data_IF_911998621068
#
_entry.id   IF_911998621068
#
_cell.length_a   1.000
_cell.length_b   1.000
_cell.length_c   1.000
_cell.angle_alpha   90.00
_cell.angle_beta   90.00
_cell.angle_gamma   90.00
#
_symmetry.space_group_name_H-M   'P 1'
#
loop_
_entity.id
_entity.type
_entity.pdbx_description
1 polymer ?
#
# COMPACT_ATOMS: atom_id res chain seq x y z
N UNK A 1 -20.62 -2.11 25.40
CA UNK A 1 -21.71 -1.59 24.26
C UNK A 1 -22.12 -0.29 24.25
N UNK A 2 -21.84 0.28 23.57
CA UNK A 2 -21.32 1.99 23.08
C UNK A 2 -23.63 2.20 22.84
N UNK A 3 -24.19 1.64 23.25
CA UNK A 3 -25.82 1.68 23.04
C UNK A 3 -26.18 1.90 21.27
N UNK A 4 -24.80 1.10 20.59
CA UNK A 4 -25.51 1.26 19.41
C UNK A 4 -26.00 -0.12 18.97
N UNK A 5 -27.27 -0.09 17.94
CA UNK A 5 -27.81 -1.28 17.67
C UNK A 5 -27.75 -0.95 16.31
N UNK A 6 -27.05 -2.21 15.46
CA UNK A 6 -26.90 -2.15 14.57
C UNK A 6 -27.89 -4.00 13.76
N UNK A 7 -28.23 -3.58 12.38
CA UNK A 7 -28.65 -4.00 11.44
C UNK A 7 -28.88 -3.97 10.31
N UNK A 8 -29.00 -5.49 9.74
CA UNK A 8 -28.69 -5.55 7.92
C UNK A 8 -30.04 -5.65 7.46
N UNK A 9 -30.34 -4.98 6.56
CA UNK A 9 -31.65 -4.79 5.51
C UNK A 9 -31.00 -4.75 4.13
N UNK A 10 -31.48 -5.86 3.05
CA UNK A 10 -31.23 -5.64 1.94
C UNK A 10 -29.80 -5.06 1.60
N UNK A 11 -28.84 -6.33 1.98
CA UNK A 11 -27.15 -6.12 2.48
C UNK A 11 -26.79 -4.85 2.68
N UNK A 12 -27.37 -3.58 3.05
CA UNK A 12 -27.39 -2.38 4.00
C UNK A 12 -27.17 -2.67 5.48
N UNK A 13 -26.30 -2.52 6.00
CA UNK A 13 -26.09 -1.98 7.34
C UNK A 13 -26.46 -0.74 7.91
N UNK A 14 -27.12 -0.39 8.86
CA UNK A 14 -27.58 0.61 9.81
C UNK A 14 -27.01 0.46 11.07
N UNK A 15 -26.65 1.54 11.93
CA UNK A 15 -26.15 1.52 12.94
C UNK A 15 -27.48 2.93 13.59
N UNK A 16 -28.09 2.71 14.50
CA UNK A 16 -28.99 3.38 15.29
C UNK A 16 -28.58 3.70 16.43
N UNK A 17 -28.47 4.75 17.19
CA UNK A 17 -27.28 5.02 18.16
C UNK A 17 -28.30 6.31 19.20
N UNK A 18 -28.61 6.45 20.22
CA UNK A 18 -28.64 7.63 20.93
C UNK A 18 -27.87 8.92 20.76
N UNK A 19 -27.95 9.78 20.81
CA UNK A 19 -27.33 10.85 21.14
C UNK A 19 -26.11 10.84 22.25
N UNK A 20 -25.30 11.64 22.35
CA UNK A 20 -24.47 10.97 23.42
C UNK A 20 -23.29 12.15 23.55
N UNK A 21 -22.38 12.24 24.99
CA UNK A 21 -21.41 13.10 25.80
C UNK A 21 -20.18 12.20 25.52
N UNK A 22 -19.50 12.60 24.82
CA UNK A 22 -17.65 11.81 25.28
C UNK A 22 -17.09 12.31 26.22
N UNK A 23 -16.80 12.53 27.40
CA UNK A 23 -16.16 12.60 28.07
C UNK A 23 -14.71 12.53 28.31
N UNK A 24 -13.34 13.30 28.32
CA UNK A 24 -12.07 12.47 28.73
C UNK A 24 -11.98 12.06 30.18
N UNK A 25 -11.67 11.27 30.53
CA UNK A 25 -11.22 10.18 31.46
C UNK A 25 -10.73 11.13 32.60
N UNK A 26 -9.60 11.71 32.23
CA UNK A 26 -8.76 12.48 33.11
C UNK A 26 -7.72 13.40 32.28
N UNK A 27 -6.97 14.19 32.92
CA UNK A 27 -6.03 15.14 31.71
C UNK A 27 -4.68 14.10 31.30
N UNK A 28 -4.60 14.42 30.02
CA UNK A 28 -3.76 13.23 29.62
C UNK A 28 -4.27 12.09 28.29
N UNK A 29 -5.29 12.50 28.19
CA UNK A 29 -6.32 11.94 27.26
C UNK A 29 -5.33 11.69 25.92
N UNK A 30 -4.55 10.18 25.47
CA UNK A 30 -4.25 9.79 24.62
C UNK A 30 -5.04 8.85 23.40
N UNK A 31 -6.04 8.66 23.41
CA UNK A 31 -6.75 7.84 22.29
C UNK A 31 -8.55 7.60 22.81
N UNK A 32 -8.97 6.86 22.16
CA UNK A 32 -10.61 6.50 21.96
C UNK A 32 -10.82 5.57 23.60
N UNK A 33 -9.97 5.26 23.87
CA UNK A 33 -10.29 4.45 25.31
C UNK A 33 -10.35 4.96 26.36
N UNK A 34 -10.09 6.69 26.40
CA UNK A 34 -9.38 7.66 27.42
C UNK A 34 -10.96 8.36 27.28
N UNK A 35 -11.74 8.12 26.69
CA UNK A 35 -13.59 8.70 26.74
C UNK A 35 -14.54 7.91 27.42
N UNK A 36 -15.28 8.26 28.81
CA UNK A 36 -16.79 8.05 29.30
C UNK A 36 -17.27 8.54 28.25
N UNK A 37 -18.13 7.31 27.51
CA UNK A 37 -19.68 7.26 26.28
C UNK A 37 -20.28 7.91 27.40
N UNK A 38 -21.32 8.79 27.38
CA UNK A 38 -22.65 8.73 28.13
C UNK A 38 -23.96 8.68 26.77
N UNK A 39 -24.69 8.09 26.53
CA UNK A 39 -25.95 8.27 25.58
C UNK A 39 -26.61 8.61 26.61
N UNK A 40 -27.33 9.37 26.14
CA UNK A 40 -28.59 10.32 27.02
C UNK A 40 -29.90 10.49 25.27
N UNK A 41 -30.61 9.88 25.74
CA UNK A 41 -31.37 10.46 24.76
C UNK A 41 -32.51 11.88 24.97
N UNK A 42 -32.13 12.68 26.30
CA UNK A 42 -32.81 13.78 25.79
C UNK A 42 -31.71 15.04 25.72
N UNK A 43 -30.33 14.57 24.95
CA UNK A 43 -29.64 15.30 24.73
C UNK A 43 -30.02 15.97 23.67
N UNK A 44 -29.76 17.27 23.08
CA UNK A 44 -29.73 17.98 22.06
C UNK A 44 -29.18 17.85 20.81
N UNK A 45 -29.47 17.49 19.65
CA UNK A 45 -29.57 16.72 18.66
C UNK A 45 -27.93 17.76 18.30
N UNK A 46 -28.14 19.37 18.30
CA UNK A 46 -26.79 20.13 17.79
C UNK A 46 -25.84 19.75 18.60
N UNK A 47 -25.92 19.03 20.10
CA UNK A 47 -24.52 18.99 20.61
C UNK A 47 -23.95 17.16 20.52
N UNK A 48 -24.90 16.36 19.91
CA UNK A 48 -24.33 15.80 19.11
C UNK A 48 -23.47 15.64 18.04
N UNK A 49 -24.12 16.72 17.62
CA UNK A 49 -23.31 17.33 15.94
C UNK A 49 -22.00 17.93 16.33
N UNK A 50 -22.07 18.85 17.62
CA UNK A 50 -20.38 19.19 17.57
C UNK A 50 -20.02 18.46 18.40
N UNK A 51 -19.99 17.70 18.15
CA UNK A 51 -18.85 16.67 18.88
C UNK A 51 -18.13 15.87 17.66
N UNK A 52 -18.78 16.48 16.33
CA UNK A 52 -17.99 15.62 15.46
C UNK A 52 -16.92 16.29 14.83
N UNK A 53 -16.19 15.85 14.17
CA UNK A 53 -14.83 15.58 13.44
C UNK A 53 -14.84 17.12 12.71
N UNK A 54 -15.84 17.12 11.13
CA UNK A 54 -16.16 18.23 10.32
C UNK A 54 -17.19 18.65 9.71
N UNK A 55 -17.65 19.78 9.44
CA UNK A 55 -19.20 20.85 9.64
C UNK A 55 -19.84 19.94 8.38
N UNK A 56 -19.41 19.33 7.28
CA UNK A 56 -19.69 19.18 6.14
C UNK A 56 -20.38 17.25 6.81
N UNK A 57 -20.24 16.68 7.91
CA UNK A 57 -20.41 15.32 8.89
C UNK A 57 -21.24 15.89 9.87
N UNK A 58 -21.44 16.50 10.37
CA UNK A 58 -22.02 17.11 11.22
C UNK A 58 -23.58 17.92 10.90
N UNK A 59 -23.94 17.23 9.98
CA UNK A 59 -25.70 17.03 9.34
C UNK A 59 -26.27 16.26 9.89
N UNK A 60 -27.52 16.43 9.89
CA UNK A 60 -28.43 15.41 10.16
C UNK A 60 -29.80 15.71 9.45
N UNK A 61 -30.44 14.45 8.63
CA UNK A 61 -31.47 14.41 8.13
C UNK A 61 -32.73 14.33 8.95
N UNK A 62 -33.89 14.78 9.19
CA UNK A 62 -34.86 14.47 9.83
C UNK A 62 -35.85 13.81 8.99
N UNK A 63 -36.05 12.24 8.97
CA UNK A 63 -36.86 11.45 8.55
C UNK A 63 -38.16 11.80 8.18
N UNK A 64 -38.79 12.53 8.96
CA UNK A 64 -40.46 12.43 8.90
C UNK A 64 -40.77 13.86 8.26
N UNK A 65 -39.79 14.60 7.91
CA UNK A 65 -40.50 15.84 7.03
C UNK A 65 -39.19 16.33 6.17
N UNK A 66 -37.57 15.13 5.68
CA UNK A 66 -37.01 15.41 5.03
C UNK A 66 -35.90 16.60 5.57
N UNK A 67 -36.39 17.53 6.32
CA UNK A 67 -35.48 18.44 6.70
C UNK A 67 -34.32 18.53 7.47
N UNK A 68 -33.39 19.42 6.64
CA UNK A 68 -31.45 19.10 6.73
C UNK A 68 -31.61 20.12 7.92
N UNK A 69 -31.04 19.52 9.10
CA UNK A 69 -30.67 19.90 10.44
C UNK A 69 -28.71 20.42 10.21
N UNK A 70 -28.73 21.80 10.02
CA UNK A 70 -27.08 21.86 9.44
C UNK A 70 -26.87 23.38 10.55
N UNK A 71 -26.33 22.82 11.95
CA UNK A 71 -26.43 24.26 12.74
C UNK A 71 -24.42 24.35 12.75
N UNK A 72 -23.87 23.60 11.85
CA UNK A 72 -22.48 24.28 11.81
C UNK A 72 -22.32 24.59 10.51
N UNK A 73 -23.34 24.61 9.39
CA UNK A 73 -22.75 25.52 8.12
C UNK A 73 -22.54 24.54 7.09
N UNK A 74 -22.67 23.30 7.68
CA UNK A 74 -22.24 21.72 6.49
C UNK A 74 -22.08 22.10 5.34
N UNK A 75 -23.66 22.61 4.78
CA UNK A 75 -23.94 22.75 3.23
C UNK A 75 -23.00 23.72 2.80
N UNK A 76 -22.88 24.60 3.88
CA UNK A 76 -21.77 25.53 2.85
C UNK A 76 -20.63 25.04 2.59
N UNK A 77 -20.07 24.72 3.61
CA UNK A 77 -19.10 23.70 3.49
C UNK A 77 -18.66 22.82 2.14
N UNK A 78 -20.09 21.67 2.44
CA UNK A 78 -20.10 21.13 0.99
C UNK A 78 -19.80 21.45 -0.44
N UNK A 79 -20.87 22.30 -0.41
CA UNK A 79 -20.60 23.26 -1.77
C UNK A 79 -19.74 24.12 -1.79
N UNK A 80 -18.65 24.48 -1.05
CA UNK A 80 -17.59 25.40 -1.36
C UNK A 80 -16.11 24.19 -1.43
N UNK A 81 -16.52 22.81 -1.42
CA UNK A 81 -15.74 21.66 -0.98
C UNK A 81 -14.68 22.18 -0.38
N UNK A 82 -14.82 22.41 0.74
CA UNK A 82 -13.79 22.60 1.49
C UNK A 82 -14.18 21.88 3.20
N UNK A 83 -13.24 21.13 3.90
CA UNK A 83 -13.51 20.48 4.92
C UNK A 83 -12.93 21.56 6.20
N UNK A 84 -14.25 22.06 6.73
CA UNK A 84 -13.67 23.15 8.47
C UNK A 84 -14.15 21.56 9.51
N UNK A 85 -13.28 22.32 10.75
CA UNK A 85 -14.13 22.11 11.74
C UNK A 85 -15.05 22.40 12.94
N UNK A 86 -15.64 21.10 13.05
CA UNK A 86 -17.11 21.82 13.55
C UNK A 86 -16.83 22.54 14.91
N UNK A 87 -15.73 21.87 16.17
CA UNK A 87 -15.78 22.37 16.97
C UNK A 87 -13.80 22.54 17.43
N UNK A 88 -13.28 23.20 17.43
CA UNK A 88 -11.80 22.85 16.97
C UNK A 88 -11.18 22.56 18.31
N UNK A 89 -11.60 23.03 19.51
CA UNK A 89 -11.33 22.80 20.91
C UNK A 89 -11.74 20.97 21.04
N UNK A 90 -12.51 20.64 20.38
CA UNK A 90 -12.82 18.82 20.84
C UNK A 90 -12.03 18.21 19.63
N UNK A 91 -11.28 19.07 19.05
CA UNK A 91 -10.40 18.45 17.32
C UNK A 91 -9.64 17.42 18.22
N UNK A 92 -8.78 17.87 19.04
CA UNK A 92 -7.60 17.00 19.62
C UNK A 92 -8.52 15.84 20.26
N UNK A 93 -9.26 15.55 20.65
CA UNK A 93 -10.11 14.65 21.57
C UNK A 93 -9.68 13.61 21.26
N UNK A 94 -10.14 13.22 19.68
CA UNK A 94 -9.97 12.07 18.95
C UNK A 94 -8.29 12.22 18.24
N UNK A 95 -7.27 11.83 18.11
CA UNK A 95 -5.82 12.08 17.22
C UNK A 95 -5.87 11.29 16.08
N UNK A 96 -7.28 10.78 15.40
CA UNK A 96 -7.76 9.83 14.04
C UNK A 96 -8.53 10.97 13.70
N UNK A 97 -9.23 11.92 14.14
CA UNK A 97 -9.56 13.18 13.24
C UNK A 97 -8.05 13.81 12.46
N UNK A 98 -7.00 13.49 12.39
CA UNK A 98 -6.22 14.16 11.66
C UNK A 98 -5.77 13.46 10.36
N UNK A 99 -5.75 12.13 10.57
CA UNK A 99 -6.20 11.02 9.62
C UNK A 99 -7.10 11.21 8.79
N UNK A 100 -8.35 11.28 9.44
CA UNK A 100 -9.83 11.13 8.59
C UNK A 100 -9.96 12.77 7.93
N UNK A 101 -9.32 13.82 8.18
CA UNK A 101 -9.19 14.85 7.41
C UNK A 101 -8.54 14.92 6.02
N UNK A 102 -7.31 14.27 6.37
CA UNK A 102 -6.73 13.68 4.53
C UNK A 102 -7.51 12.98 3.90
N UNK A 103 -8.49 11.91 4.53
CA UNK A 103 -9.32 10.88 4.05
C UNK A 103 -10.27 11.68 3.32
N UNK A 104 -11.14 12.47 4.11
CA UNK A 104 -12.05 13.21 3.57
C UNK A 104 -11.97 14.25 2.72
N UNK A 105 -10.65 14.79 2.44
CA UNK A 105 -10.16 15.77 1.53
C UNK A 105 -9.80 14.96 0.15
N UNK A 106 -9.35 13.85 0.45
CA UNK A 106 -8.86 12.59 -0.83
C UNK A 106 -10.06 12.20 -1.39
N UNK A 107 -11.26 11.35 -0.57
CA UNK A 107 -12.28 10.93 -1.03
C UNK A 107 -13.43 11.86 -1.70
N UNK A 108 -14.15 12.67 -0.62
CA UNK A 108 -14.75 14.03 -1.11
C UNK A 108 -13.73 14.88 -2.33
N UNK A 109 -12.78 15.11 -2.58
CA UNK A 109 -12.13 15.83 -3.56
C UNK A 109 -12.63 17.34 -2.96
N UNK A 110 -12.32 17.27 -1.45
CA UNK A 110 -12.08 18.68 -0.46
C UNK A 110 -11.09 19.56 -0.45
N UNK A 111 -10.50 20.69 -0.47
CA UNK A 111 -9.60 21.78 0.58
C UNK A 111 -9.79 21.46 1.54
N UNK A 112 -8.28 21.08 2.18
CA UNK A 112 -8.39 21.29 3.70
C UNK A 112 -8.45 23.07 4.49
N UNK A 113 -8.88 23.12 5.53
CA UNK A 113 -8.96 24.69 5.82
C UNK A 113 -7.74 25.33 6.32
N UNK A 114 -7.28 25.73 6.56
CA UNK A 114 -6.15 26.25 6.97
C UNK A 114 -5.83 25.74 8.90
N UNK A 115 -6.53 25.83 9.24
CA UNK A 115 -7.08 26.03 11.27
C UNK A 115 -6.62 24.48 10.80
N UNK A 116 -7.09 23.28 10.44
CA UNK A 116 -6.92 21.69 10.46
C UNK A 116 -5.28 21.75 10.73
N UNK A 117 -4.61 22.36 9.90
CA UNK A 117 -2.89 22.22 9.86
C UNK A 117 -2.45 22.77 10.86
N UNK A 118 -3.19 23.85 11.45
CA UNK A 118 -2.10 24.46 12.44
C UNK A 118 -2.35 23.36 13.79
N UNK A 119 -4.10 23.22 13.91
CA UNK A 119 -4.15 21.94 15.13
C UNK A 119 -3.68 21.04 15.25
N UNK A 120 -2.93 20.13 14.62
CA UNK A 120 -2.88 18.92 13.90
C UNK A 120 -1.30 18.84 14.42
N UNK A 121 -0.79 20.02 14.38
CA UNK A 121 0.73 19.80 14.22
C UNK A 121 0.87 19.82 15.84
N UNK A 122 0.03 19.61 16.82
CA UNK A 122 0.21 20.02 18.05
C UNK A 122 -0.50 18.52 18.92
N UNK A 123 -0.77 17.75 17.73
CA UNK A 123 -1.30 16.43 17.96
C UNK A 123 -0.54 15.16 18.05
N UNK A 124 -0.11 14.41 19.05
CA UNK A 124 0.34 13.40 19.27
C UNK A 124 -0.68 12.06 18.78
N UNK A 125 0.00 11.58 17.63
CA UNK A 125 -0.76 10.39 16.98
C UNK A 125 -0.32 8.69 17.15
N UNK A 126 0.74 8.81 18.08
CA UNK A 126 1.40 7.68 18.86
C UNK A 126 0.58 6.79 19.25
N UNK A 127 -0.65 7.04 20.79
CA UNK A 127 -1.73 6.29 20.64
C UNK A 127 -2.80 5.51 20.03
N UNK A 128 -2.50 6.29 18.57
CA UNK A 128 -3.64 5.73 17.72
C UNK A 128 -3.26 3.52 17.50
N UNK A 129 -4.19 3.07 17.57
CA UNK A 129 -3.99 1.57 17.21
C UNK A 129 -3.82 1.54 15.80
N UNK A 130 -3.00 0.57 15.29
CA UNK A 130 -2.91 0.59 13.87
C UNK A 130 -3.69 -0.25 13.25
N UNK A 131 -5.09 -0.67 13.65
CA UNK A 131 -6.79 -1.03 13.15
C UNK A 131 -7.26 0.33 12.46
N UNK A 132 -7.34 1.43 13.41
CA UNK A 132 -7.75 2.51 13.11
C UNK A 132 -6.96 3.18 12.35
N UNK A 133 -5.32 3.20 12.41
CA UNK A 133 -4.45 3.71 10.93
C UNK A 133 -4.57 3.17 9.75
N UNK A 134 -4.44 1.93 9.71
CA UNK A 134 -4.85 1.19 8.58
C UNK A 134 -6.20 1.08 7.59
N UNK A 135 -7.26 1.68 8.67
CA UNK A 135 -8.49 1.97 7.87
C UNK A 135 -8.63 3.04 7.30
N UNK A 136 -7.68 4.10 7.80
CA UNK A 136 -7.96 5.41 6.82
C UNK A 136 -6.59 5.52 5.93
N UNK A 137 -5.88 4.56 5.89
CA UNK A 137 -5.13 4.73 4.69
C UNK A 137 -5.81 3.97 3.54
N UNK A 138 -6.34 2.54 4.02
CA UNK A 138 -6.96 1.58 3.01
C UNK A 138 -8.05 2.24 2.54
N UNK A 139 -9.02 2.99 3.23
CA UNK A 139 -10.13 4.17 2.42
C UNK A 139 -9.75 5.30 1.56
N UNK A 140 -8.54 5.85 2.04
CA UNK A 140 -7.67 7.01 0.85
C UNK A 140 -7.40 5.58 -0.37
N UNK A 141 -6.34 4.66 -0.78
CA UNK A 141 -6.14 3.76 -1.18
C UNK A 141 -7.78 3.24 -1.96
N UNK A 142 -8.76 2.98 -1.37
CA UNK A 142 -9.80 2.25 -2.31
C UNK A 142 -10.37 3.07 -2.37
N UNK A 143 -11.02 4.32 -1.87
CA UNK A 143 -11.98 5.15 -2.47
C UNK A 143 -12.01 6.67 -2.94
N UNK A 144 -10.67 7.09 -2.80
CA UNK A 144 -10.05 8.31 -3.58
C UNK A 144 -10.22 7.96 -5.24
N UNK A 145 -10.44 8.84 -5.59
CA UNK A 145 -9.64 9.16 -7.37
C UNK A 145 -8.41 9.11 -7.79
N UNK A 146 -8.14 9.76 -6.99
CA UNK A 146 -6.77 10.11 -6.44
C UNK A 146 -5.73 10.05 -4.93
N UNK A 147 -5.37 8.45 -4.70
CA UNK A 147 -5.11 8.77 -3.49
C UNK A 147 -3.88 9.42 -3.28
N UNK A 148 -3.02 10.19 -3.94
CA UNK A 148 -2.40 11.31 -3.86
C UNK A 148 -2.69 12.57 -2.57
N UNK A 149 -3.41 12.63 -3.10
CA UNK A 149 -4.46 13.66 -2.44
C UNK A 149 -4.17 13.46 -0.84
N UNK A 150 -4.66 12.64 -0.43
CA UNK A 150 -4.97 11.49 1.40
C UNK A 150 -3.30 11.74 1.30
N UNK A 151 -2.21 11.19 0.57
CA UNK A 151 -0.84 11.00 1.09
C UNK A 151 -0.20 12.07 1.35
N UNK A 152 -0.94 13.16 0.40
CA UNK A 152 0.12 14.68 0.93
C UNK A 152 -0.63 15.08 1.95
N UNK A 153 -2.07 15.22 1.75
CA UNK A 153 -2.78 15.14 3.04
C UNK A 153 -2.09 14.79 4.40
N UNK A 154 -1.35 13.71 4.26
CA UNK A 154 -0.93 12.83 5.66
C UNK A 154 0.73 13.68 5.98
N UNK A 155 1.32 14.03 4.72
CA UNK A 155 2.57 14.55 4.84
C UNK A 155 2.19 16.00 5.56
N UNK A 156 1.16 17.01 4.99
CA UNK A 156 1.06 18.57 5.49
C UNK A 156 0.51 18.28 6.44
N UNK A 157 -0.42 17.46 7.09
CA UNK A 157 -0.91 17.21 8.48
C UNK A 157 0.30 16.67 9.55
N UNK A 158 1.29 16.24 9.44
CA UNK A 158 2.01 15.77 10.02
C UNK A 158 2.35 14.11 10.25
N UNK A 159 1.44 13.41 10.00
CA UNK A 159 1.17 12.30 10.18
C UNK A 159 2.58 11.28 9.96
N UNK A 160 2.74 11.48 8.29
CA UNK A 160 3.73 10.69 7.75
C UNK A 160 4.84 11.19 8.96
N UNK A 161 5.78 11.98 9.14
CA UNK A 161 6.42 12.48 10.14
C UNK A 161 6.88 11.47 12.00
N UNK A 162 4.91 11.01 12.26
CA UNK A 162 4.87 10.16 13.29
C UNK A 162 4.60 9.13 13.06
N UNK A 163 4.03 8.71 12.16
CA UNK A 163 3.53 7.02 11.33
C UNK A 163 4.40 6.30 10.71
N UNK A 164 4.69 7.03 9.86
CA UNK A 164 5.05 6.79 8.34
C UNK A 164 6.88 7.16 8.07
N UNK A 165 7.49 7.08 9.42
CA UNK A 165 8.98 7.92 8.71
C UNK A 165 9.64 7.20 7.46
N UNK A 166 9.53 6.50 7.17
CA UNK A 166 10.13 5.80 5.88
C UNK A 166 9.30 6.26 4.94
N UNK A 167 8.52 6.72 4.86
CA UNK A 167 7.66 7.60 3.83
C UNK A 167 7.62 9.03 3.86
N UNK A 168 8.00 9.20 4.84
CA UNK A 168 8.32 10.97 5.24
C UNK A 168 10.19 10.83 5.07
N UNK A 169 10.76 10.31 4.57
CA UNK A 169 12.27 10.36 4.38
C UNK A 169 12.20 10.98 2.31
N UNK A 170 11.25 10.28 2.01
CA UNK A 170 11.03 9.95 0.74
C UNK A 170 10.91 11.67 -0.04
N UNK A 171 10.13 12.47 1.12
CA UNK A 171 9.58 14.13 1.05
C UNK A 171 11.40 14.55 1.13
N UNK A 172 12.05 14.36 1.58
CA UNK A 172 13.70 15.18 1.48
C UNK A 172 14.76 14.44 0.58
N UNK A 173 14.31 13.31 -0.41
CA UNK A 173 15.11 12.70 -0.73
C UNK A 173 14.92 12.98 -2.54
N UNK A 174 15.54 13.69 -2.59
CA UNK A 174 15.98 14.04 -4.44
C UNK A 174 16.64 13.06 -5.08
N UNK A 175 16.02 12.74 -6.30
CA UNK A 175 16.35 11.82 -7.60
C UNK A 175 16.73 12.35 -8.48
N UNK A 176 17.53 11.43 -9.61
CA UNK A 176 17.87 12.73 -10.98
C UNK A 176 16.81 12.28 -12.07
N UNK A 177 16.88 13.94 -12.27
CA UNK A 177 16.13 14.69 -13.09
C UNK A 177 16.09 13.79 -14.93
N UNK A 178 17.25 13.22 -14.80
CA UNK A 178 17.37 12.22 -16.46
C UNK A 178 16.36 10.94 -16.28
N UNK A 179 16.27 10.48 -14.89
CA UNK A 179 15.55 9.01 -14.88
C UNK A 179 14.34 9.56 -13.99
N UNK A 180 13.51 10.83 -13.95
CA UNK A 180 12.45 11.17 -13.24
C UNK A 180 12.49 12.58 -13.32
N UNK A 181 12.35 12.99 -14.62
CA UNK A 181 11.68 14.21 -14.90
C UNK A 181 10.60 15.09 -14.26
N UNK A 182 9.61 14.24 -13.57
CA UNK A 182 8.58 15.02 -13.00
C UNK A 182 8.66 15.43 -11.92
N UNK A 183 8.17 16.74 -11.40
CA UNK A 183 8.56 17.59 -10.47
C UNK A 183 6.93 18.21 -9.71
N UNK A 184 7.94 18.47 -8.50
CA UNK A 184 6.59 18.48 -7.47
C UNK A 184 6.48 20.15 -7.33
N UNK A 185 5.26 20.34 -6.70
CA UNK A 185 4.77 21.77 -6.56
C UNK A 185 5.52 22.81 -6.59
N UNK A 186 6.84 22.32 -5.67
CA UNK A 186 8.01 23.69 -5.98
C UNK A 186 9.46 23.49 -6.73
N UNK A 187 8.70 22.40 -7.66
CA UNK A 187 10.04 22.17 -9.07
C UNK A 187 11.18 20.94 -8.62
N UNK A 188 10.90 20.33 -7.38
CA UNK A 188 12.23 19.29 -7.23
C UNK A 188 11.69 18.05 -7.35
N UNK A 189 12.52 17.81 -8.04
CA UNK A 189 12.05 15.40 -8.29
C UNK A 189 12.64 14.71 -6.83
N UNK A 190 11.35 14.90 -6.54
CA UNK A 190 11.30 14.26 -4.84
C UNK A 190 10.81 12.71 -5.02
N UNK A 191 11.58 11.90 -4.63
CA UNK A 191 11.02 10.53 -4.26
C UNK A 191 10.44 9.96 -4.30
N UNK A 192 9.19 11.26 -3.16
CA UNK A 192 7.88 11.40 -2.76
C UNK A 192 6.58 11.81 -3.72
N UNK A 193 7.36 12.67 -4.59
CA UNK A 193 6.37 12.81 -5.68
C UNK A 193 6.07 11.55 -6.85
N UNK A 194 7.28 11.48 -6.96
CA UNK A 194 7.25 10.25 -7.83
C UNK A 194 6.53 8.93 -7.32
N UNK A 195 6.73 8.91 -5.86
CA UNK A 195 5.84 7.84 -5.22
C UNK A 195 4.26 7.98 -5.42
N UNK A 196 3.78 9.08 -5.34
CA UNK A 196 2.28 9.87 -5.58
C UNK A 196 1.71 9.59 -6.44
N UNK A 197 2.64 9.71 -8.01
CA UNK A 197 2.20 9.47 -8.81
C UNK A 197 2.06 7.88 -9.26
N UNK A 198 2.63 7.56 -9.09
CA UNK A 198 3.18 5.76 -9.14
C UNK A 198 1.45 5.28 -8.64
N UNK A 199 1.33 5.69 -7.16
CA UNK A 199 0.50 5.21 -6.65
C UNK A 199 -1.03 5.58 -7.61
N UNK A 200 -1.30 6.74 -7.73
CA UNK A 200 -2.32 7.30 -8.44
C UNK A 200 -2.50 6.71 -9.89
N UNK A 201 -1.63 6.04 -10.18
CA UNK A 201 -1.08 5.39 -11.82
C UNK A 201 -1.62 3.74 -11.62
N UNK A 202 -1.45 3.26 -10.47
CA UNK A 202 -1.96 2.05 -9.88
C UNK A 202 -3.14 2.10 -9.62
N UNK A 203 -3.98 3.58 -8.74
CA UNK A 203 -5.14 3.14 -8.41
C UNK A 203 -6.27 3.34 -10.01
N UNK A 204 -5.85 3.77 -10.71
CA UNK A 204 -6.24 4.18 -12.27
C UNK A 204 -6.44 2.62 -12.62
N UNK A 205 -5.29 1.70 -13.18
CA UNK A 205 -4.80 0.64 -13.49
C UNK A 205 -5.30 -0.34 -13.13
N UNK A 206 -5.82 -0.16 -11.84
CA UNK A 206 -6.58 -1.37 -10.87
C UNK A 206 -8.10 -1.16 -11.27
N UNK A 207 -8.20 -0.10 -11.44
CA UNK A 207 -9.95 0.05 -12.02
C UNK A 207 -10.34 -0.40 -12.94
N UNK A 208 -9.63 0.19 -14.35
CA UNK A 208 -9.45 -0.23 -15.68
C UNK A 208 -9.68 -1.97 -15.81
N UNK A 209 -8.36 -2.29 -14.50
CA UNK A 209 -8.07 -4.13 -15.16
C UNK A 209 -9.14 -4.80 -14.00
N UNK A 210 -9.87 -3.80 -13.05
CA UNK A 210 -11.16 -4.60 -12.31
C UNK A 210 -10.49 -5.64 -11.25
N UNK A 211 -9.43 -5.16 -11.05
CA UNK A 211 -8.64 -6.11 -9.98
C UNK A 211 -9.67 -6.48 -8.71
N UNK A 212 -9.26 -7.37 -7.81
CA UNK A 212 -10.45 -7.77 -6.69
C UNK A 212 -9.46 -7.09 -5.85
N UNK A 213 -10.16 -7.00 -4.81
CA UNK A 213 -9.87 -5.89 -3.74
C UNK A 213 -8.30 -5.83 -3.18
N UNK A 214 -8.05 -7.70 -3.33
CA UNK A 214 -6.82 -8.13 -2.63
C UNK A 214 -5.86 -7.86 -3.38
N UNK A 215 -5.61 -8.04 -4.74
CA UNK A 215 -5.25 -7.45 -5.44
C UNK A 215 -4.84 -5.79 -6.00
N UNK A 216 -5.81 -5.48 -6.06
CA UNK A 216 -5.92 -3.58 -5.78
C UNK A 216 -4.82 -3.38 -4.54
N UNK A 217 -5.39 -4.01 -3.34
CA UNK A 217 -4.53 -3.52 -2.59
C UNK A 217 -2.96 -4.13 -1.76
N UNK A 218 -2.92 -4.96 -2.92
CA UNK A 218 -1.75 -5.39 -2.77
C UNK A 218 -0.67 -4.48 -3.95
N UNK A 219 -1.12 -4.15 -5.03
CA UNK A 219 -0.71 -3.10 -6.36
C UNK A 219 -0.38 -1.93 -5.12
N UNK A 220 -1.63 -1.37 -4.89
CA UNK A 220 -1.29 -0.11 -4.08
C UNK A 220 -0.44 0.22 -3.14
N UNK A 221 0.17 -0.95 -2.38
CA UNK A 221 0.59 -1.08 -1.20
C UNK A 221 2.21 -1.57 -1.75
N UNK A 222 2.56 -1.96 -2.82
CA UNK A 222 3.51 -1.89 -3.53
C UNK A 222 4.23 -0.70 -4.03
N UNK A 223 3.08 -0.02 -4.88
CA UNK A 223 3.03 1.10 -5.81
C UNK A 223 3.76 2.30 -4.42
N UNK A 224 3.10 2.35 -3.15
CA UNK A 224 3.54 3.15 -1.75
C UNK A 224 4.67 3.04 -1.06
N UNK A 225 5.58 1.36 -1.39
CA UNK A 225 6.31 1.23 -0.78
C UNK A 225 8.02 0.58 -1.63
N UNK A 226 7.29 0.96 -2.59
CA UNK A 226 8.32 0.41 -3.79
C UNK A 226 9.97 0.82 -3.50
N UNK A 227 9.63 1.96 -3.40
CA UNK A 227 10.85 2.87 -3.05
C UNK A 227 11.22 3.18 -2.02
N UNK A 228 10.86 2.81 -0.69
CA UNK A 228 11.25 3.53 0.65
C UNK A 228 12.88 2.98 0.41
N UNK A 229 13.61 2.69 -0.07
CA UNK A 229 15.10 2.37 0.15
C UNK A 229 15.99 3.50 -0.57
N UNK A 230 15.41 4.20 -1.76
CA UNK A 230 15.85 4.91 -2.26
C UNK A 230 16.89 5.89 -1.26
N UNK A 231 16.23 6.89 -0.18
CA UNK A 231 17.06 7.58 0.75
C UNK A 231 18.40 7.02 1.18
N UNK A 232 18.46 5.22 1.62
CA UNK A 232 19.36 5.49 2.03
C UNK A 232 20.82 4.66 0.87
N UNK A 233 20.21 4.30 -0.04
CA UNK A 233 20.75 3.80 -1.13
C UNK A 233 22.00 5.06 -2.52
N UNK A 234 20.95 6.09 -2.59
CA UNK A 234 21.73 7.53 -2.97
C UNK A 234 22.95 7.21 -3.23
N UNK A 235 24.05 7.76 -4.27
CA UNK A 235 25.06 7.61 -4.53
C UNK A 235 25.19 8.41 -5.83
N UNK A 236 26.37 9.40 -5.65
CA UNK A 236 26.97 10.13 -7.14
C UNK A 236 27.64 9.19 -7.29
N UNK A 237 27.27 8.99 -8.85
CA UNK A 237 27.87 8.19 -9.97
C UNK A 237 28.45 9.12 -10.98
N UNK A 238 29.48 9.01 -11.76
CA UNK A 238 29.70 9.66 -13.40
C UNK A 238 29.16 8.89 -13.91
N UNK A 239 27.85 8.89 -14.45
CA UNK A 239 27.51 8.57 -15.82
C UNK A 239 26.81 9.48 -17.46
N UNK A 240 26.86 8.49 -18.14
CA UNK A 240 26.30 9.23 -19.68
C UNK A 240 27.69 10.91 -19.60
N UNK A 241 28.79 10.97 -19.26
CA UNK A 241 29.52 11.87 -19.12
C UNK A 241 29.14 12.96 -18.12
N UNK A 242 28.43 12.86 -16.89
CA UNK A 242 28.10 13.48 -15.76
C UNK A 242 27.80 12.87 -14.99
N UNK A 243 27.57 13.97 -13.67
CA UNK A 243 27.45 13.36 -12.70
C UNK A 243 25.83 12.47 -12.36
N UNK A 244 25.70 11.82 -11.83
CA UNK A 244 24.32 11.17 -11.53
C UNK A 244 23.79 10.94 -10.28
N UNK A 245 22.34 11.06 -9.59
CA UNK A 245 22.27 9.62 -8.51
C UNK A 245 21.79 8.74 -9.34
N UNK A 246 22.07 7.44 -8.38
CA UNK A 246 22.07 5.93 -8.78
C UNK A 246 21.33 5.41 -7.35
N UNK A 247 20.41 4.56 -7.19
CA UNK A 247 19.92 4.21 -6.22
C UNK A 247 20.10 2.64 -6.33
N UNK A 248 21.66 2.12 -6.62
CA UNK A 248 21.50 0.23 -6.65
C UNK A 248 21.30 -0.31 -5.53
N UNK A 249 20.55 -1.39 -5.50
CA UNK A 249 20.08 -2.01 -4.20
C UNK A 249 19.11 -1.41 -3.71
N UNK A 250 18.08 -0.79 -4.40
CA UNK A 250 17.10 0.13 -3.54
C UNK A 250 15.95 -0.73 -3.05
N UNK A 251 15.67 -1.96 -4.08
CA UNK A 251 14.82 -2.69 -4.27
C UNK A 251 14.70 -3.78 -3.14
N UNK A 252 16.08 -4.31 -2.93
CA UNK A 252 16.32 -5.41 -1.64
C UNK A 252 15.94 -4.61 -0.09
N UNK A 253 16.57 -3.31 -0.25
CA UNK A 253 16.03 -2.48 0.78
C UNK A 253 14.73 -2.07 1.00
N UNK A 254 14.25 -1.76 0.08
CA UNK A 254 12.90 -1.47 -0.06
C UNK A 254 11.88 -2.58 0.55
N UNK A 255 12.55 -3.94 -0.11
CA UNK A 255 11.72 -5.06 0.73
C UNK A 255 12.05 -5.22 1.83
N UNK A 256 12.98 -5.09 2.43
CA UNK A 256 13.50 -5.21 4.25
C UNK A 256 12.59 -3.91 4.68
N UNK A 257 12.75 -3.05 4.47
CA UNK A 257 11.85 -1.93 4.97
C UNK A 257 10.75 -2.11 5.45
N UNK A 258 9.97 -2.36 4.14
CA UNK A 258 8.67 -2.52 3.43
C UNK A 258 7.80 -4.02 4.56
N UNK A 259 8.82 -5.22 5.02
CA UNK A 259 8.73 -5.76 5.48
C UNK A 259 8.27 -5.50 7.15
N UNK A 260 9.21 -4.62 7.78
CA UNK A 260 8.98 -3.72 8.96
C UNK A 260 8.06 -2.92 9.15
N UNK A 261 7.61 -2.27 7.55
CA UNK A 261 6.44 -1.18 8.45
C UNK A 261 4.83 -2.63 7.74
N UNK A 262 4.88 -3.64 7.02
CA UNK A 262 3.84 -4.33 7.39
C UNK A 262 3.98 -4.96 8.81
N UNK A 263 4.78 -5.29 9.32
CA UNK A 263 4.74 -5.92 10.63
C UNK A 263 4.45 -4.73 12.07
N UNK A 264 4.94 -3.25 11.83
CA UNK A 264 4.98 -2.63 12.66
C UNK A 264 2.75 -2.37 12.76
N UNK A 265 2.72 -2.40 11.72
CA UNK A 265 1.45 -2.03 10.88
C UNK A 265 0.23 -3.49 11.24
N UNK A 266 0.85 -4.65 11.60
CA UNK A 266 -0.07 -5.54 11.43
C UNK A 266 -0.72 -6.52 10.14
N UNK A 267 0.05 -5.99 9.25
CA UNK A 267 -0.43 -6.13 7.57
C UNK A 267 0.45 -7.00 7.48
N UNK A 268 -0.87 -8.71 7.68
CA UNK A 268 0.15 -9.88 7.14
C UNK A 268 -0.99 -10.46 6.14
N UNK A 269 -2.15 -10.34 5.85
CA UNK A 269 -3.45 -10.44 5.14
C UNK A 269 -3.97 -9.99 4.25
N UNK A 270 -5.08 -10.00 3.78
CA UNK A 270 -6.30 -9.40 3.11
C UNK A 270 -7.32 -10.60 3.02
N UNK A 271 -8.30 -10.37 3.28
CA UNK A 271 -9.71 -11.65 2.77
C UNK A 271 -9.13 -13.28 2.57
N UNK A 272 -8.08 -13.71 3.14
CA UNK A 272 -7.74 -14.53 3.14
C UNK A 272 -6.11 -14.69 2.02
N UNK A 273 -5.91 -13.40 1.50
CA UNK A 273 -4.83 -12.93 0.32
C UNK A 273 -3.76 -12.90 1.22
N UNK A 274 -2.31 -13.41 1.24
CA UNK A 274 -1.08 -13.42 1.42
C UNK A 274 -0.74 -11.74 1.06
N UNK A 275 -1.04 -10.85 1.56
CA UNK A 275 -1.02 -9.75 1.06
C UNK A 275 0.42 -9.24 1.26
N UNK A 276 1.22 -9.59 2.50
CA UNK A 276 1.99 -9.14 2.59
C UNK A 276 3.49 -10.01 2.11
N UNK A 277 3.38 -11.49 1.68
CA UNK A 277 4.12 -11.90 0.73
C UNK A 277 3.96 -11.25 -0.72
N UNK A 278 3.22 -11.30 -1.04
CA UNK A 278 2.89 -10.48 -2.64
C UNK A 278 3.32 -8.85 -3.00
N UNK A 279 3.51 -8.47 -1.98
CA UNK A 279 3.82 -6.83 -1.56
C UNK A 279 5.63 -6.69 -1.90
N UNK A 280 5.86 -7.72 -0.76
CA UNK A 280 7.69 -7.71 -0.68
C UNK A 280 7.91 -8.19 -1.94
N UNK A 281 7.49 -9.47 -2.50
CA UNK A 281 7.90 -9.93 -3.57
C UNK A 281 8.30 -8.94 -4.77
N UNK A 282 6.60 -8.81 -5.17
CA UNK A 282 6.49 -7.11 -6.10
C UNK A 282 7.52 -6.11 -5.71
N UNK A 283 7.68 -5.68 -4.81
CA UNK A 283 9.05 -4.59 -4.57
C UNK A 283 10.58 -4.98 -4.92
N UNK A 284 10.76 -6.51 -4.34
CA UNK A 284 12.32 -6.71 -4.49
C UNK A 284 12.01 -6.97 -6.31
N UNK A 285 11.26 -7.41 -6.76
CA UNK A 285 11.16 -7.74 -8.48
C UNK A 285 10.39 -6.71 -9.16
N UNK A 286 10.73 -5.57 -8.76
CA UNK A 286 10.18 -4.15 -9.41
C UNK A 286 11.18 -3.56 -10.82
N UNK A 287 12.04 -3.97 -10.89
CA UNK A 287 12.82 -3.67 -11.83
C UNK A 287 13.00 -4.76 -12.89
N UNK A 288 12.95 -5.95 -12.72
CA UNK A 288 13.29 -7.02 -13.35
C UNK A 288 12.40 -7.35 -14.57
N UNK A 289 11.47 -6.71 -14.48
CA UNK A 289 10.12 -6.31 -15.63
C UNK A 289 10.88 -5.89 -16.70
N UNK A 290 11.18 -5.21 -16.38
CA UNK A 290 12.22 -4.15 -17.43
C UNK A 290 13.62 -4.02 -17.79
N UNK A 291 14.09 -5.17 -16.97
CA UNK A 291 15.33 -5.92 -17.77
C UNK A 291 15.00 -7.03 -18.23
N UNK A 292 13.92 -7.61 -18.03
CA UNK A 292 13.53 -8.41 -19.39
C UNK A 292 13.11 -8.15 -20.68
N UNK A 293 12.71 -6.96 -20.69
CA UNK A 293 12.65 -5.88 -21.83
C UNK A 293 13.92 -5.92 -22.24
N UNK A 294 14.77 -5.07 -21.66
CA UNK A 294 15.80 -4.37 -22.24
C UNK A 294 16.74 -5.94 -22.95
N UNK A 295 16.69 -7.16 -22.18
CA UNK A 295 17.31 -8.07 -22.91
C UNK A 295 16.61 -8.96 -24.04
N UNK A 296 15.42 -8.64 -24.27
CA UNK A 296 14.34 -9.09 -25.02
C UNK A 296 14.89 -10.37 -26.45
N UNK A 297 15.33 -10.27 -26.90
CA UNK A 297 16.41 -10.82 -28.07
C UNK A 297 16.98 -11.85 -27.68
N UNK A 298 17.59 -12.20 -26.36
CA UNK A 298 18.46 -13.10 -26.26
C UNK A 298 17.48 -13.42 -24.77
N UNK A 299 16.62 -13.26 -23.65
CA UNK A 299 16.20 -13.44 -22.85
C UNK A 299 15.43 -14.97 -23.15
N UNK A 300 15.68 -15.92 -22.21
CA UNK A 300 15.12 -17.76 -22.28
C UNK A 300 13.95 -17.80 -21.08
N UNK A 301 12.92 -18.73 -21.46
CA UNK A 301 12.20 -19.32 -20.66
C UNK A 301 12.45 -19.45 -19.45
N UNK A 302 13.65 -20.03 -18.90
CA UNK A 302 14.10 -19.71 -17.43
C UNK A 302 14.53 -19.00 -17.13
N UNK A 303 14.70 -17.58 -17.88
CA UNK A 303 14.34 -16.05 -16.65
C UNK A 303 12.88 -16.36 -16.56
N UNK A 304 12.15 -16.28 -17.35
CA UNK A 304 10.04 -15.76 -17.36
C UNK A 304 10.47 -16.90 -15.79
N UNK A 305 10.35 -18.36 -16.01
CA UNK A 305 9.92 -18.98 -14.97
C UNK A 305 10.79 -19.03 -13.78
N UNK A 306 11.89 -18.58 -13.56
CA UNK A 306 12.28 -17.71 -11.94
C UNK A 306 11.57 -16.51 -11.62
N UNK A 307 11.40 -15.72 -12.32
CA UNK A 307 10.86 -14.37 -12.07
C UNK A 307 9.18 -14.77 -11.57
N UNK A 308 8.35 -15.64 -12.25
CA UNK A 308 7.32 -16.40 -12.00
C UNK A 308 7.43 -17.00 -10.45
N UNK A 309 8.57 -17.68 -10.25
CA UNK A 309 8.61 -18.11 -8.83
C UNK A 309 9.03 -17.00 -8.18
N UNK A 310 9.78 -15.67 -8.27
CA UNK A 310 10.00 -14.84 -7.38
C UNK A 310 9.05 -13.82 -6.79
N UNK A 311 8.18 -14.30 -7.86
CA UNK A 311 6.78 -13.39 -7.78
C UNK A 311 5.59 -14.11 -7.36
N UNK A 312 5.84 -15.45 -6.77
CA UNK A 312 4.73 -16.21 -6.55
C UNK A 312 3.66 -16.65 -7.39
N UNK A 313 3.67 -16.76 -8.88
CA UNK A 313 2.69 -16.36 -9.62
C UNK A 313 1.95 -14.95 -10.43
N UNK A 314 2.10 -14.15 -9.14
CA UNK A 314 1.56 -12.44 -9.72
C UNK A 314 2.30 -11.94 -10.34
N UNK A 315 2.70 -12.84 -12.05
CA UNK A 315 2.86 -11.82 -12.44
C UNK A 315 2.15 -10.90 -13.36
N UNK A 316 1.09 -10.45 -13.52
CA UNK A 316 0.36 -9.62 -13.78
C UNK A 316 0.42 -8.39 -12.97
N UNK A 317 0.53 -8.52 -11.40
CA UNK A 317 0.87 -7.86 -10.51
C UNK A 317 2.02 -7.12 -11.16
N UNK A 318 3.40 -7.61 -11.34
CA UNK A 318 4.50 -7.18 -10.84
C UNK A 318 4.61 -6.11 -12.51
N UNK A 319 4.05 -6.85 -13.77
CA UNK A 319 4.18 -6.60 -14.79
C UNK A 319 3.33 -4.88 -14.89
N UNK A 320 1.83 -4.83 -14.10
CA UNK A 320 1.82 -4.07 -13.58
C UNK A 320 2.27 -2.69 -13.18
N UNK A 321 2.62 -3.36 -11.52
CA UNK A 321 3.58 -2.26 -10.84
C UNK A 321 4.92 -1.76 -11.55
N UNK A 322 5.63 -2.50 -12.46
CA UNK A 322 6.54 -2.35 -13.57
C UNK A 322 6.06 -0.72 -14.36
N UNK A 323 5.07 -1.24 -15.35
CA UNK A 323 3.68 -0.17 -15.88
C UNK A 323 3.91 0.98 -15.37
N UNK A 324 3.19 1.02 -13.53
CA UNK A 324 2.97 1.99 -13.29
C UNK A 324 4.25 3.10 -12.50
N UNK A 325 5.31 2.57 -12.25
CA UNK A 325 6.37 2.81 -12.06
C UNK A 325 6.92 3.71 -13.28
N UNK A 326 7.00 3.34 -13.98
CA UNK A 326 7.26 4.35 -15.47
C UNK A 326 6.28 5.03 -15.76
N UNK A 327 5.05 4.91 -15.51
CA UNK A 327 3.91 5.78 -15.59
C UNK A 327 3.42 6.70 -14.51
N UNK A 328 4.48 6.61 -13.53
CA UNK A 328 4.48 8.22 -12.41
C UNK A 328 5.66 8.52 -12.50
N UNK A 329 6.58 8.63 -13.70
CA UNK A 329 7.72 9.64 -14.55
C UNK A 329 6.65 10.68 -15.21
N UNK A 330 5.68 10.56 -15.76
CA UNK A 330 4.65 11.31 -16.47
C UNK A 330 3.33 11.97 -15.58
N UNK A 331 3.40 13.15 -16.47
CA UNK A 331 2.28 13.56 -15.62
C UNK A 331 0.88 13.12 -16.24
N UNK A 332 1.20 12.52 -17.58
CA UNK A 332 -0.29 11.68 -18.06
C UNK A 332 -1.17 10.91 -17.87
N UNK A 333 -2.07 10.32 -17.51
CA UNK A 333 -3.02 9.43 -16.90
C UNK A 333 -2.29 7.98 -17.58
N UNK A 334 -2.32 7.27 -17.01
CA UNK A 334 -1.95 5.44 -17.73
C UNK A 334 -3.48 4.98 -18.24
N UNK A 335 -4.02 5.34 -19.21
CA UNK A 335 -4.63 4.85 -19.96
C UNK A 335 -4.66 3.32 -20.53
N UNK A 336 -3.58 2.77 -20.86
CA UNK A 336 -3.59 1.48 -21.62
C UNK A 336 -2.43 0.72 -20.99
N UNK A 337 -1.64 -0.40 -20.77
CA UNK A 337 -1.04 -0.83 -20.66
C UNK A 337 0.61 -0.45 -21.96
N UNK A 338 1.63 -0.01 -21.89
CA UNK A 338 2.58 0.49 -22.51
C UNK A 338 2.85 -0.64 -23.73
N UNK A 339 4.01 -0.45 -24.56
CA UNK A 339 4.72 -1.54 -25.45
C UNK A 339 5.55 -2.63 -24.61
N UNK A 340 6.08 -2.48 -23.56
CA UNK A 340 6.45 -3.46 -22.90
C UNK A 340 5.69 -3.51 -21.74
N UNK A 341 4.84 -3.54 -21.09
CA UNK A 341 3.67 -4.26 -20.17
C UNK A 341 2.99 -5.42 -21.34
N UNK A 342 3.01 -4.63 -22.58
CA UNK A 342 1.97 -5.56 -23.05
C UNK A 342 2.88 -6.85 -23.97
N UNK A 343 4.29 -6.61 -24.23
CA UNK A 343 5.34 -7.71 -24.98
C UNK A 343 5.65 -8.75 -23.71
N UNK A 344 5.66 -8.14 -21.76
CA UNK A 344 5.79 -9.08 -20.84
C UNK A 344 4.50 -10.22 -20.68
N UNK A 345 3.73 -9.22 -21.19
CA UNK A 345 2.34 -10.57 -20.54
C UNK A 345 1.89 -11.12 -21.73
N UNK A 346 1.83 -10.84 -22.98
CA UNK A 346 2.20 -11.72 -23.93
C UNK A 346 3.15 -12.61 -24.10
N UNK A 347 4.47 -12.67 -23.50
CA UNK A 347 5.40 -13.40 -23.60
C UNK A 347 5.30 -14.67 -22.41
N UNK A 348 5.11 -14.34 -21.29
CA UNK A 348 4.42 -15.03 -20.28
C UNK A 348 3.35 -15.99 -20.37
N UNK A 349 2.62 -15.86 -21.54
CA UNK A 349 1.56 -16.44 -22.11
C UNK A 349 1.87 -17.34 -23.31
N UNK A 350 2.32 -16.94 -23.88
CA UNK A 350 3.33 -17.48 -25.40
C UNK A 350 4.36 -18.98 -24.76
N UNK A 351 5.09 -18.55 -23.76
CA UNK A 351 5.80 -19.37 -23.00
C UNK A 351 5.79 -20.71 -22.24
N UNK A 352 3.70 -20.18 -21.95
CA UNK A 352 2.93 -21.08 -20.88
C UNK A 352 3.49 -21.32 -19.60
N UNK A 353 4.40 -20.14 -19.15
CA UNK A 353 4.64 -19.46 -17.69
C UNK A 353 3.48 -19.31 -17.14
N UNK A 354 3.44 -20.78 -16.10
CA UNK A 354 2.01 -20.74 -14.84
C UNK A 354 2.09 -19.05 -14.35
N UNK A 355 0.45 -19.07 -14.12
CA UNK A 355 0.36 -17.97 -13.25
C UNK A 355 0.27 -18.41 -11.84
N UNK A 356 0.19 -20.24 -11.60
CA UNK A 356 0.31 -20.90 -10.24
C UNK A 356 1.68 -20.90 -9.71
N UNK A 357 2.20 -20.62 -8.85
CA UNK A 357 3.70 -20.95 -8.57
C UNK A 357 3.71 -22.70 -8.88
N UNK A 358 4.92 -22.56 -9.49
CA UNK A 358 5.70 -23.91 -9.90
C UNK A 358 5.77 -24.53 -8.64
N UNK A 359 5.30 -25.47 -8.41
CA UNK A 359 5.39 -26.67 -7.09
C UNK A 359 6.38 -27.21 -6.69
N UNK A 360 7.74 -27.55 -6.20
CA UNK A 360 8.43 -27.97 -5.87
C UNK A 360 8.47 -29.54 -6.41
N UNK A 361 8.70 -30.51 -7.49
CA UNK A 361 8.66 -31.85 -7.86
C UNK A 361 9.74 -32.84 -6.51
N UNK A 362 10.58 -32.10 -5.96
CA UNK A 362 11.16 -32.52 -5.00
C UNK A 362 10.93 -32.10 -3.53
N UNK A 363 10.42 -32.77 -2.83
CA UNK A 363 10.31 -32.58 -1.44
C UNK A 363 11.31 -33.49 -0.51
N UNK A 364 11.08 -32.38 0.60
CA UNK A 364 12.50 -33.25 2.06
C UNK A 364 12.30 -33.84 1.85
N UNK A 365 10.61 -34.80 2.07
CA UNK A 365 10.85 -36.52 1.88
C UNK A 365 11.40 -37.64 1.43
N UNK A 366 11.65 -37.03 -0.02
CA UNK A 366 12.13 -38.12 -1.21
C UNK A 366 13.88 -37.85 -0.70
N UNK A 367 14.31 -36.22 -0.12
CA UNK A 367 15.83 -36.13 0.21
C UNK A 367 16.12 -37.44 0.98
N UNK A 368 14.71 -37.63 2.44
CA UNK A 368 15.17 -38.30 3.67
C UNK A 368 15.57 -39.94 2.90
N UNK A 369 14.40 -40.23 1.90
CA UNK A 369 14.70 -41.61 1.08
C UNK A 369 15.92 -41.48 0.70
N UNK A 370 16.73 -40.63 0.60
CA UNK A 370 18.21 -40.65 -0.15
C UNK A 370 19.11 -40.49 0.53
N UNK A 371 19.00 -40.66 1.69
CA UNK A 371 19.61 -40.55 3.23
C UNK A 371 20.36 -39.12 3.55
N UNK A 372 19.65 -38.14 3.19
CA UNK A 372 20.18 -36.63 3.58
C UNK A 372 19.03 -36.44 5.37
N UNK A 373 19.88 -36.08 6.04
CA UNK A 373 18.85 -35.55 7.41
C UNK A 373 18.39 -34.61 7.45
N UNK A 374 17.40 -34.10 7.77
CA UNK A 374 16.89 -32.89 8.02
C UNK A 374 17.43 -32.10 8.47
N UNK A 375 17.88 -30.42 7.89
CA UNK A 375 18.64 -29.81 8.32
C UNK A 375 18.56 -28.64 7.10
N UNK A 376 19.93 -27.57 7.52
CA UNK A 376 20.21 -26.60 6.45
C UNK A 376 20.94 -27.02 5.37
N UNK A 377 21.51 -28.54 5.14
CA UNK A 377 21.68 -28.75 4.31
C UNK A 377 20.84 -29.64 3.45
N UNK A 378 19.48 -30.16 3.37
CA UNK A 378 18.39 -30.81 3.15
C UNK A 378 18.12 -29.05 2.54
N UNK A 379 17.73 -28.39 3.02
CA UNK A 379 17.48 -27.00 2.78
C UNK A 379 18.23 -26.32 1.29
N UNK A 380 19.44 -26.56 1.58
CA UNK A 380 20.22 -26.21 0.24
C UNK A 380 19.81 -27.38 -0.85
N UNK A 381 19.74 -28.28 -0.61
CA UNK A 381 19.52 -29.26 -1.50
C UNK A 381 18.31 -28.98 -2.59
N UNK A 382 17.34 -28.96 -1.43
CA UNK A 382 16.15 -28.52 -2.21
C UNK A 382 15.99 -27.28 -2.77
N UNK A 383 16.67 -26.27 -2.21
CA UNK A 383 16.62 -25.32 -3.22
C UNK A 383 17.86 -25.52 -4.81
N UNK A 384 18.28 -26.05 -4.43
CA UNK A 384 18.94 -25.85 -5.47
C UNK A 384 18.27 -27.27 -6.84
N UNK A 385 17.85 -28.11 -6.31
CA UNK A 385 17.00 -28.41 -7.16
C UNK A 385 15.93 -28.02 -7.75
N UNK A 386 15.17 -27.21 -6.76
CA UNK A 386 13.62 -25.98 -7.54
C UNK A 386 14.58 -25.33 -9.01
N UNK A 387 16.02 -24.92 -8.08
CA UNK A 387 16.16 -23.94 -9.08
C UNK A 387 16.52 -24.56 -10.60
N UNK A 388 17.23 -25.79 -10.46
CA UNK A 388 16.96 -26.31 -11.65
C UNK A 388 15.82 -27.32 -12.45
N UNK A 389 14.53 -27.02 -11.42
CA UNK A 389 13.28 -27.17 -12.23
C UNK A 389 12.78 -26.34 -13.12
N UNK A 390 13.17 -25.05 -12.12
CA UNK A 390 13.06 -23.98 -13.13
C UNK A 390 13.64 -23.39 -14.39
N UNK A 391 14.54 -23.85 -14.24
CA UNK A 391 15.47 -24.10 -15.34
C UNK A 391 15.16 -24.76 -16.46
N UNK A 392 14.20 -25.58 -16.21
CA UNK A 392 13.53 -26.87 -17.12
C UNK A 392 14.76 -27.95 -17.26
N UNK A 393 15.51 -28.52 -16.20
CA UNK A 393 16.50 -29.26 -16.33
C UNK A 393 15.75 -30.25 -15.44
N UNK A 394 14.79 -30.64 -15.69
CA UNK A 394 13.41 -31.60 -15.41
C UNK A 394 12.27 -30.98 -15.41
N UNK A 395 11.23 -31.85 -15.96
CA UNK A 395 9.95 -31.58 -16.00
C UNK A 395 9.35 -32.90 -14.98
N UNK A 396 9.75 -33.77 -14.65
CA UNK A 396 9.24 -35.20 -14.21
C UNK A 396 9.70 -35.07 -13.04
N UNK A 397 9.18 -35.76 -11.33
CA UNK A 397 9.59 -36.43 -10.50
C UNK A 397 10.68 -37.46 -10.49
N UNK A 398 10.18 -38.47 -11.58
CA UNK A 398 11.45 -39.44 -11.61
C UNK A 398 12.73 -38.73 -12.54
N UNK A 399 12.83 -37.57 -13.04
CA UNK A 399 13.88 -36.96 -13.71
C UNK A 399 14.80 -36.52 -12.56
N UNK A 400 13.73 -35.42 -11.47
CA UNK A 400 14.06 -34.83 -10.62
C UNK A 400 14.86 -35.84 -9.66
N UNK A 401 14.00 -36.66 -9.48
CA UNK A 401 14.92 -37.71 -8.22
C UNK A 401 16.37 -38.28 -8.94
N UNK A 402 16.62 -38.19 -10.07
CA UNK A 402 17.93 -38.74 -10.86
C UNK A 402 19.23 -37.35 -10.37
N UNK A 403 18.32 -36.17 -10.58
CA UNK A 403 19.29 -35.08 -10.39
C UNK A 403 19.44 -35.27 -9.02
N UNK A 404 18.73 -35.23 -8.12
CA UNK A 404 18.94 -35.18 -6.64
C UNK A 404 19.91 -36.20 -6.21
N UNK A 405 19.64 -38.17 -6.79
CA UNK A 405 20.77 -38.53 -6.41
C UNK A 405 22.21 -38.06 -7.00
N UNK A 406 22.44 -37.32 -7.58
CA UNK A 406 23.77 -36.82 -8.39
C UNK A 406 24.03 -35.99 -7.78
N UNK A 407 23.27 -34.90 -7.11
CA UNK A 407 23.87 -33.29 -5.94
C UNK A 407 24.05 -34.14 -4.60
N UNK A 408 23.72 -34.91 -4.44
CA UNK A 408 23.76 -35.82 -2.83
C UNK A 408 24.46 -36.68 -2.92
N UNK A 409 25.32 -37.26 -4.16
CA UNK A 409 26.53 -38.05 -4.49
C UNK A 409 27.98 -36.95 -4.55
N UNK A 410 27.71 -35.69 -5.16
CA UNK A 410 29.04 -34.93 -4.70
C UNK A 410 29.20 -34.15 -3.70
N UNK A 411 28.52 -34.02 -2.99
CA UNK A 411 28.11 -33.56 -1.91
C UNK A 411 28.75 -34.35 -0.80
N UNK A 412 28.81 -35.85 -0.28
CA UNK A 412 29.53 -37.23 0.26
C UNK A 412 31.24 -37.12 -0.30
N UNK A 413 31.28 -36.78 -1.36
CA UNK A 413 32.35 -37.03 -1.71
C UNK A 413 33.26 -35.60 -1.46
#
# INVERSE_FOLDING_TARGET
SFGVIKFTVNKKTYDIALPRKDKPKGTGVKGHKDFVISADPDLPLEKDLERRDFRCNSMALRLIDNAVIDPFRGKADTKARIIRLTNPDAFPDDPLRVLRAARFASVLEFSIAPKIYEVSREIDLSGLSVERVNEELFKILFNSSQPSVGLEGFFKLGVLRQLFPELYRLTLSIQDALFHPEKDEYGHHTVWHHTKLTVDQAKRLADIKRLSREKRLALLLAALYHDVGKPSTARWEFKKGRMVITNNGHDILSEKMTKKILNRFRIFSFNGFNLRKTVLSLIRCHHRASELWGNREVVTKKAFNRLAADVNGEIELLVYLDAVDRGGREETPLLKLDREARWLLRKFKELNVSKETIQPLIMGRDLIKLGVDPGPEMGRILKELYQLQLDNEFETKKEGLRLARQVVGRKKR
#
